data_IF_944885139383
#
_entry.id   IF_944885139383
#
_cell.length_a   1.000
_cell.length_b   1.000
_cell.length_c   1.000
_cell.angle_alpha   90.00
_cell.angle_beta   90.00
_cell.angle_gamma   90.00
#
_symmetry.space_group_name_H-M   'P 1'
#
loop_
_entity.id
_entity.type
_entity.pdbx_description
1 polymer ?
#
# COMPACT_ATOMS: atom_id res chain seq x y z
N UNK A 1 -32.75 -15.13 -13.76
CA UNK A 1 -32.74 -15.96 -12.86
C UNK A 1 -33.52 -17.20 -13.44
N UNK A 2 -34.92 -16.96 -13.74
CA UNK A 2 -35.67 -18.62 -13.84
C UNK A 2 -35.25 -18.90 -15.24
N UNK A 3 -34.66 -18.41 -16.47
CA UNK A 3 -34.69 -18.17 -17.13
C UNK A 3 -33.01 -19.55 -17.36
N UNK A 4 -32.37 -19.05 -16.45
CA UNK A 4 -31.03 -19.73 -16.27
C UNK A 4 -30.58 -20.91 -15.35
N UNK A 5 -32.05 -21.13 -14.39
CA UNK A 5 -32.07 -22.56 -13.79
C UNK A 5 -32.83 -23.40 -14.77
N UNK A 6 -33.80 -22.79 -15.33
CA UNK A 6 -34.20 -23.65 -16.81
C UNK A 6 -33.00 -24.28 -17.35
N UNK A 7 -32.29 -22.98 -17.67
CA UNK A 7 -30.82 -23.63 -18.66
C UNK A 7 -30.34 -25.12 -18.19
N UNK A 8 -29.88 -24.86 -16.65
CA UNK A 8 -29.51 -25.57 -15.90
C UNK A 8 -30.36 -27.18 -15.95
N UNK A 9 -31.36 -27.25 -15.71
CA UNK A 9 -31.95 -27.80 -15.75
C UNK A 9 -32.21 -28.61 -17.37
N UNK A 10 -32.09 -27.89 -18.21
CA UNK A 10 -32.40 -28.89 -19.83
C UNK A 10 -31.78 -29.08 -20.55
N UNK A 11 -30.39 -28.55 -19.78
CA UNK A 11 -28.55 -28.41 -20.63
C UNK A 11 -27.53 -29.32 -19.54
N UNK A 12 -27.64 -29.00 -18.44
CA UNK A 12 -26.08 -28.98 -17.65
C UNK A 12 -26.66 -30.40 -17.01
N UNK A 13 -27.56 -30.72 -16.44
CA UNK A 13 -28.21 -31.34 -15.30
C UNK A 13 -27.99 -32.84 -16.17
N UNK A 14 -28.63 -32.83 -17.67
CA UNK A 14 -28.63 -34.01 -18.24
C UNK A 14 -27.21 -34.50 -18.48
N UNK A 15 -26.44 -33.87 -18.88
CA UNK A 15 -24.70 -33.87 -19.18
C UNK A 15 -24.34 -33.88 -17.88
N UNK A 16 -24.75 -34.23 -16.97
CA UNK A 16 -24.01 -34.40 -15.60
C UNK A 16 -23.07 -33.44 -15.41
N UNK A 17 -23.65 -32.39 -15.37
CA UNK A 17 -22.25 -30.94 -15.27
C UNK A 17 -23.52 -30.17 -14.23
N UNK A 18 -22.65 -29.05 -13.21
CA UNK A 18 -23.44 -28.23 -12.46
C UNK A 18 -23.10 -26.73 -13.14
N UNK A 19 -23.89 -25.94 -12.62
CA UNK A 19 -23.62 -24.31 -13.11
C UNK A 19 -22.81 -23.78 -12.14
N UNK A 20 -21.23 -23.42 -12.85
CA UNK A 20 -20.72 -22.47 -11.79
C UNK A 20 -21.26 -21.17 -11.56
N UNK A 21 -21.72 -20.51 -11.92
CA UNK A 21 -22.07 -18.83 -11.52
C UNK A 21 -23.16 -18.41 -12.56
N UNK A 22 -23.52 -17.45 -11.76
CA UNK A 22 -24.41 -16.50 -12.69
C UNK A 22 -24.10 -15.28 -12.45
N UNK A 23 -24.16 -14.24 -12.94
CA UNK A 23 -23.73 -12.47 -13.09
C UNK A 23 -24.84 -11.45 -12.82
N UNK A 24 -24.51 -10.82 -12.02
CA UNK A 24 -25.91 -9.86 -11.56
C UNK A 24 -25.01 -8.09 -11.85
N UNK A 25 -25.34 -7.97 -12.86
CA UNK A 25 -24.62 -6.69 -14.12
C UNK A 25 -25.53 -5.39 -13.51
N UNK A 26 -27.07 -5.28 -12.97
CA UNK A 26 -27.08 -3.36 -12.49
C UNK A 26 -28.45 -4.23 -11.45
N UNK A 27 -29.19 -2.84 -11.32
CA UNK A 27 -29.91 -2.34 -10.22
C UNK A 27 -29.58 -3.01 -8.65
N UNK A 28 -29.78 -2.80 -7.57
CA UNK A 28 -29.74 -3.41 -6.39
C UNK A 28 -28.89 -4.59 -6.11
N UNK A 29 -27.79 -4.77 -6.29
CA UNK A 29 -26.90 -6.01 -6.00
C UNK A 29 -26.94 -6.67 -4.61
N UNK A 30 -27.04 -5.67 -3.86
CA UNK A 30 -27.51 -6.07 -2.32
C UNK A 30 -29.11 -7.06 -2.27
N UNK A 31 -29.85 -6.13 -2.60
CA UNK A 31 -30.69 -7.06 -2.70
C UNK A 31 -31.36 -8.09 -3.93
N UNK A 32 -30.81 -7.80 -5.01
CA UNK A 32 -30.77 -8.66 -6.08
C UNK A 32 -29.92 -10.26 -5.92
N UNK A 33 -29.03 -10.10 -4.90
CA UNK A 33 -28.22 -10.99 -4.85
C UNK A 33 -28.77 -12.00 -3.86
N UNK A 34 -29.18 -11.80 -2.53
CA UNK A 34 -29.97 -12.32 -1.71
C UNK A 34 -31.12 -13.29 -2.00
N UNK A 35 -31.99 -12.10 -3.66
CA UNK A 35 -33.17 -13.32 -3.62
C UNK A 35 -32.59 -14.22 -5.04
N UNK A 36 -31.38 -13.94 -5.68
CA UNK A 36 -30.73 -15.14 -6.49
C UNK A 36 -30.51 -16.29 -5.58
N UNK A 37 -29.89 -16.25 -4.33
CA UNK A 37 -28.98 -17.40 -3.57
C UNK A 37 -30.76 -17.88 -3.47
N UNK A 38 -31.64 -17.58 -2.82
CA UNK A 38 -32.81 -18.17 -2.28
C UNK A 38 -33.53 -19.03 -3.62
N UNK A 39 -33.55 -17.88 -4.76
CA UNK A 39 -33.76 -19.11 -6.01
C UNK A 39 -32.98 -20.16 -6.29
N UNK A 40 -31.70 -19.87 -6.64
CA UNK A 40 -30.25 -21.31 -6.82
C UNK A 40 -30.88 -21.65 -5.76
N UNK A 41 -30.95 -21.99 -4.30
CA UNK A 41 -31.21 -22.73 -3.50
C UNK A 41 -32.35 -23.54 -3.64
N UNK A 42 -33.75 -23.05 -3.78
CA UNK A 42 -34.96 -23.59 -3.97
C UNK A 42 -34.69 -24.44 -4.89
N UNK A 43 -34.13 -24.45 -5.76
CA UNK A 43 -33.79 -24.53 -7.43
C UNK A 43 -32.93 -25.57 -7.36
N UNK A 44 -32.00 -26.30 -5.77
CA UNK A 44 -30.53 -27.80 -5.77
C UNK A 44 -29.60 -27.09 -6.46
N UNK A 45 -29.26 -25.29 -6.22
CA UNK A 45 -27.69 -25.44 -6.71
C UNK A 45 -27.45 -24.38 -5.96
N UNK A 46 -27.32 -24.51 -4.53
CA UNK A 46 -26.55 -23.77 -3.37
C UNK A 46 -25.01 -23.58 -3.70
N UNK A 47 -24.35 -24.53 -4.26
CA UNK A 47 -22.99 -24.34 -4.81
C UNK A 47 -22.79 -23.64 -6.21
N UNK A 48 -23.77 -22.85 -7.08
CA UNK A 48 -23.66 -22.29 -7.72
C UNK A 48 -23.60 -20.85 -7.40
N UNK A 49 -22.50 -19.72 -7.80
CA UNK A 49 -21.63 -19.17 -7.44
C UNK A 49 -22.54 -17.36 -7.70
N UNK A 50 -22.35 -16.21 -6.78
CA UNK A 50 -22.82 -15.13 -7.55
C UNK A 50 -21.94 -14.40 -7.93
N UNK A 51 -21.91 -13.90 -9.25
CA UNK A 51 -20.82 -12.55 -9.57
C UNK A 51 -21.67 -11.61 -9.71
N UNK A 52 -20.63 -10.41 -9.01
CA UNK A 52 -21.31 -8.55 -9.24
C UNK A 52 -20.19 -8.02 -9.70
N UNK A 53 -20.63 -7.09 -10.66
CA UNK A 53 -20.19 -6.04 -12.07
C UNK A 53 -20.96 -5.27 -11.68
N UNK A 54 -20.66 -4.12 -11.10
CA UNK A 54 -21.39 -2.91 -11.88
C UNK A 54 -20.77 -1.63 -11.22
N UNK A 55 -19.61 -0.80 -11.92
CA UNK A 55 -18.81 0.41 -11.41
C UNK A 55 -18.53 0.00 -9.77
N UNK A 56 -18.29 -0.64 -8.97
CA UNK A 56 -17.97 -1.02 -8.31
C UNK A 56 -16.22 -0.71 -7.77
N UNK A 57 -16.52 -0.26 -6.44
CA UNK A 57 -15.45 0.43 -5.76
C UNK A 57 -14.91 -0.14 -3.83
N UNK A 58 -14.09 -0.12 -3.38
CA UNK A 58 -13.45 -0.45 -2.34
C UNK A 58 -14.83 -0.46 -1.11
N UNK A 59 -15.55 1.35 -1.05
CA UNK A 59 -16.76 1.26 -0.37
C UNK A 59 -17.27 1.02 -0.49
N UNK A 60 -18.17 0.97 -1.85
CA UNK A 60 -19.48 0.01 -2.29
C UNK A 60 -19.22 -1.03 -2.29
N UNK A 61 -18.80 -1.84 -2.52
CA UNK A 61 -17.93 -3.43 -2.01
C UNK A 61 -18.20 -3.96 -0.10
N UNK A 62 -17.41 -2.55 0.64
CA UNK A 62 -17.30 -2.97 1.83
C UNK A 62 -18.89 -2.58 2.32
N UNK A 63 -19.96 -1.50 1.75
CA UNK A 63 -21.28 -1.69 2.45
C UNK A 63 -22.38 -3.06 1.60
N UNK A 64 -21.83 -3.48 0.76
CA UNK A 64 -22.64 -4.56 0.00
C UNK A 64 -21.85 -5.73 0.93
N UNK A 65 -21.22 -5.86 1.80
CA UNK A 65 -20.27 -7.09 2.51
C UNK A 65 -21.63 -6.62 3.83
N UNK A 66 -21.02 -5.45 4.35
CA UNK A 66 -21.94 -5.41 5.66
C UNK A 66 -23.38 -5.33 5.88
N UNK A 67 -24.09 -5.16 4.75
CA UNK A 67 -25.42 -5.23 4.31
C UNK A 67 -25.52 -7.00 4.13
N UNK A 68 -25.00 -7.64 4.31
CA UNK A 68 -25.13 -9.95 3.81
C UNK A 68 -25.47 -9.82 2.56
N UNK A 69 -24.63 -8.81 1.50
CA UNK A 69 -24.83 -9.84 0.09
C UNK A 69 -24.47 -11.02 -0.17
N UNK A 70 -24.92 -11.45 -0.96
CA UNK A 70 -24.64 -12.68 -1.46
C UNK A 70 -24.08 -12.88 -2.92
N UNK A 71 -22.89 -12.34 -2.47
CA UNK A 71 -21.99 -12.44 -3.56
C UNK A 71 -20.57 -13.00 -3.50
N UNK A 72 -20.32 -13.71 -4.15
CA UNK A 72 -18.86 -14.65 -3.69
C UNK A 72 -17.82 -14.02 -4.98
N UNK A 73 -18.17 -13.23 -6.32
CA UNK A 73 -16.87 -12.66 -6.55
C UNK A 73 -17.32 -11.19 -6.96
N UNK A 74 -16.75 -10.27 -6.75
CA UNK A 74 -16.81 -8.80 -7.24
C UNK A 74 -15.96 -8.43 -8.32
N UNK A 75 -16.21 -8.51 -9.76
CA UNK A 75 -15.34 -7.77 -10.75
C UNK A 75 -15.48 -6.60 -10.94
N UNK A 76 -14.68 -5.69 -10.55
CA UNK A 76 -14.11 -4.22 -10.62
C UNK A 76 -13.33 -4.09 -11.90
N UNK A 77 -13.96 -2.96 -12.61
CA UNK A 77 -13.09 -2.69 -14.21
C UNK A 77 -12.63 -0.91 -14.15
N UNK A 78 -13.05 -0.57 -14.41
CA UNK A 78 -13.26 0.98 -15.08
C UNK A 78 -12.50 1.70 -13.70
N UNK A 79 -13.18 1.41 -12.41
CA UNK A 79 -12.67 2.28 -11.47
C UNK A 79 -11.12 1.99 -10.95
N UNK A 80 -11.08 0.37 -10.79
CA UNK A 80 -9.84 0.02 -10.45
C UNK A 80 -8.29 -0.27 -11.14
N UNK A 81 -8.64 -0.06 -12.77
CA UNK A 81 -7.87 -0.25 -13.56
C UNK A 81 -7.26 1.23 -14.22
N UNK A 82 -8.17 2.28 -13.57
CA UNK A 82 -7.95 3.96 -13.67
C UNK A 82 -7.59 4.65 -12.61
N UNK A 83 -7.48 3.98 -11.46
CA UNK A 83 -7.27 4.22 -9.87
C UNK A 83 -8.61 5.60 -10.02
N UNK A 84 -9.41 5.64 -10.15
CA UNK A 84 -10.36 6.80 -10.43
C UNK A 84 -10.62 7.70 -9.11
N UNK A 85 -10.58 7.20 -8.24
CA UNK A 85 -10.28 8.44 -6.99
C UNK A 85 -8.68 8.99 -6.55
N UNK A 86 -7.36 8.86 -7.86
CA UNK A 86 -6.23 9.52 -7.60
C UNK A 86 -5.73 8.93 -8.98
N UNK A 87 -5.88 9.41 -10.30
CA UNK A 87 -5.25 8.66 -11.43
C UNK A 87 -4.01 9.11 -11.82
N UNK A 88 -3.38 10.45 -10.86
CA UNK A 88 -1.77 10.81 -10.89
C UNK A 88 -1.71 10.73 -10.36
N UNK A 89 -0.54 9.35 -10.07
CA UNK A 89 0.57 9.48 -9.45
C UNK A 89 1.67 10.80 -9.11
N UNK A 90 1.90 11.32 -7.55
CA UNK A 90 2.34 12.38 -7.69
C UNK A 90 4.10 12.17 -7.90
N UNK A 91 4.64 11.47 -8.05
CA UNK A 91 6.13 10.81 -8.83
C UNK A 91 7.35 11.80 -8.52
N UNK A 92 8.50 12.05 -8.19
CA UNK A 92 9.57 13.35 -8.71
C UNK A 92 10.49 12.73 -9.14
N UNK A 93 11.42 13.49 -9.36
CA UNK A 93 12.85 12.77 -9.27
C UNK A 93 13.39 14.59 -9.13
N UNK A 94 14.42 14.11 -7.80
CA UNK A 94 15.31 15.63 -7.85
C UNK A 94 16.43 15.13 -7.65
N UNK A 95 17.43 15.85 -7.69
CA UNK A 95 19.02 15.80 -7.20
C UNK A 95 19.18 16.01 -5.56
N UNK A 96 19.33 15.64 -5.33
CA UNK A 96 19.65 15.23 -3.57
C UNK A 96 21.11 15.90 -3.70
N UNK A 97 22.29 15.09 -3.84
CA UNK A 97 23.56 15.36 -3.65
C UNK A 97 24.26 15.48 -5.21
N UNK A 98 25.66 15.54 -4.82
CA UNK A 98 26.47 15.76 -6.29
C UNK A 98 27.87 15.05 -5.11
N UNK A 99 28.91 14.15 -6.29
CA UNK A 99 29.76 13.80 -5.39
C UNK A 99 30.77 15.32 -6.04
N UNK A 100 31.96 15.45 -5.74
CA UNK A 100 33.28 16.69 -6.04
C UNK A 100 34.02 16.29 -4.95
N UNK A 101 35.22 16.00 -5.83
CA UNK A 101 36.60 15.79 -4.61
C UNK A 101 36.59 14.57 -4.08
N UNK A 102 35.72 13.38 -4.28
CA UNK A 102 35.52 12.17 -3.72
C UNK A 102 34.36 12.61 -2.34
N UNK A 103 33.95 13.84 -2.17
CA UNK A 103 33.33 13.93 -1.32
C UNK A 103 32.03 14.03 -1.51
N UNK A 104 30.63 13.52 -0.77
CA UNK A 104 28.89 13.94 -1.39
C UNK A 104 28.65 15.61 -0.69
N UNK A 105 28.26 16.52 -1.33
CA UNK A 105 27.95 17.32 -1.46
C UNK A 105 26.63 17.27 -1.07
N UNK A 106 26.30 18.09 -0.40
CA UNK A 106 24.49 17.78 -0.65
C UNK A 106 23.68 19.27 -1.00
N UNK A 107 22.69 18.78 -1.78
CA UNK A 107 21.45 19.79 -2.61
C UNK A 107 20.55 19.74 -2.00
N UNK A 108 19.66 20.93 -1.92
CA UNK A 108 18.94 21.23 -1.50
C UNK A 108 17.53 22.54 -2.84
N UNK A 109 16.58 22.05 -2.92
CA UNK A 109 15.53 22.78 -3.49
C UNK A 109 14.72 23.60 -2.34
N UNK A 110 14.91 24.98 -2.17
CA UNK A 110 14.19 25.81 -1.07
C UNK A 110 12.38 26.07 -2.41
N UNK A 111 11.88 26.38 -1.20
CA UNK A 111 9.96 26.55 -1.89
C UNK A 111 9.64 27.27 -0.36
N UNK A 112 8.78 28.60 -1.08
CA UNK A 112 7.60 28.84 -0.35
C UNK A 112 6.66 28.11 0.40
N UNK A 113 6.76 26.73 -0.35
CA UNK A 113 5.25 25.55 0.80
C UNK A 113 6.70 25.01 0.90
N UNK A 114 6.59 24.94 2.38
CA UNK A 114 8.15 24.07 3.25
C UNK A 114 7.79 22.46 3.08
N UNK A 115 6.68 21.95 2.74
CA UNK A 115 6.48 20.65 1.83
C UNK A 115 7.18 20.37 1.08
N UNK A 116 7.15 21.36 0.03
CA UNK A 116 8.18 20.99 -1.30
C UNK A 116 9.38 21.14 -0.94
N UNK A 117 9.86 21.23 0.75
CA UNK A 117 11.71 21.97 0.34
C UNK A 117 11.90 20.16 0.50
N UNK A 118 13.06 19.65 -0.17
CA UNK A 118 13.83 18.40 -0.60
C UNK A 118 14.70 17.97 0.48
N UNK A 119 14.15 16.53 0.85
CA UNK A 119 15.34 16.50 1.76
C UNK A 119 16.82 16.01 1.10
N UNK A 120 17.87 16.47 1.41
CA UNK A 120 18.97 16.59 1.00
C UNK A 120 20.15 15.18 1.01
N UNK A 121 21.16 15.02 0.74
CA UNK A 121 21.97 14.24 0.53
C UNK A 121 21.54 12.72 -0.04
N UNK A 122 23.13 12.14 -0.36
CA UNK A 122 22.65 10.17 -0.47
C UNK A 122 21.79 9.82 1.08
N UNK A 123 20.96 8.65 0.72
CA UNK A 123 19.87 8.23 1.90
C UNK A 123 19.72 7.08 1.98
N UNK A 124 19.34 6.22 2.77
CA UNK A 124 19.04 4.72 2.99
C UNK A 124 17.53 5.38 3.99
N UNK A 125 17.01 4.47 3.96
CA UNK A 125 15.37 3.99 4.49
C UNK A 125 15.60 2.78 5.47
N UNK A 126 15.29 2.80 6.33
CA UNK A 126 15.09 1.87 7.44
C UNK A 126 13.80 1.67 7.91
N UNK A 127 13.02 0.86 7.42
CA UNK A 127 11.81 0.05 8.41
C UNK A 127 12.43 -0.49 9.61
N UNK A 128 11.73 -0.02 11.04
CA UNK A 128 11.71 -0.51 12.21
C UNK A 128 10.78 -0.86 12.19
N UNK A 129 10.99 -2.66 13.03
CA UNK A 129 9.96 -3.76 13.15
C UNK A 129 9.70 -3.94 14.59
N UNK A 130 9.22 -4.16 14.99
CA UNK A 130 8.82 -4.41 16.71
C UNK A 130 8.96 -5.92 16.52
N UNK A 131 10.27 -5.99 17.34
CA UNK A 131 10.23 -7.69 17.31
C UNK A 131 9.01 -8.73 18.25
N UNK A 132 8.83 -8.08 18.88
CA UNK A 132 7.40 -8.86 19.79
C UNK A 132 6.22 -9.09 18.85
N UNK A 133 5.74 -8.29 18.32
CA UNK A 133 4.36 -7.80 17.17
C UNK A 133 4.53 -8.47 15.88
N UNK A 134 5.86 -7.96 15.22
CA UNK A 134 6.57 -8.30 13.93
C UNK A 134 5.67 -7.48 13.08
N UNK A 135 5.00 -6.14 13.75
CA UNK A 135 4.62 -4.97 13.29
C UNK A 135 5.43 -4.14 12.84
N UNK A 136 5.35 -3.20 11.65
CA UNK A 136 6.04 -2.22 10.99
C UNK A 136 5.99 -1.00 12.25
N UNK A 137 6.72 -0.19 13.27
CA UNK A 137 6.76 0.77 13.56
C UNK A 137 6.53 2.43 12.86
N UNK A 138 7.61 2.74 12.33
CA UNK A 138 8.05 3.36 11.33
C UNK A 138 9.08 3.56 10.29
N UNK A 139 8.95 4.12 9.14
CA UNK A 139 10.32 4.31 8.52
C UNK A 139 10.94 5.49 8.58
N UNK A 140 12.42 5.34 8.82
CA UNK A 140 13.35 6.40 9.04
C UNK A 140 14.06 6.59 8.01
N UNK A 141 14.27 7.90 7.35
CA UNK A 141 15.09 8.20 6.72
C UNK A 141 16.73 8.51 6.86
N UNK A 142 17.58 7.18 6.83
CA UNK A 142 19.04 8.23 6.81
C UNK A 142 20.31 8.67 5.91
N UNK A 143 20.94 9.24 6.36
CA UNK A 143 22.29 9.63 5.25
C UNK A 143 22.73 7.84 5.32
N UNK A 144 23.01 8.09 4.49
CA UNK A 144 23.33 6.96 3.43
C UNK A 144 24.44 5.97 3.94
N UNK A 145 25.35 6.27 5.04
CA UNK A 145 26.47 5.81 5.65
C UNK A 145 25.93 5.32 7.46
N UNK A 146 24.50 6.31 7.96
CA UNK A 146 24.10 6.09 8.95
C UNK A 146 23.61 4.82 9.49
N UNK A 147 23.64 3.89 10.11
CA UNK A 147 23.91 2.58 11.09
C UNK A 147 22.69 2.99 12.08
N UNK A 148 21.55 2.08 12.34
CA UNK A 148 20.72 2.12 13.36
C UNK A 148 21.05 1.16 14.18
N UNK A 149 21.81 1.55 15.84
CA UNK A 149 22.20 0.43 16.39
C UNK A 149 20.64 -0.66 17.38
N UNK A 150 20.39 -1.52 16.91
CA UNK A 150 19.10 -2.50 17.01
C UNK A 150 19.20 -2.69 18.91
N UNK A 151 20.31 -2.27 18.91
CA UNK A 151 20.75 -2.63 20.81
C UNK A 151 20.17 -1.72 21.54
N UNK A 152 20.02 -0.51 21.50
CA UNK A 152 19.71 0.45 21.95
C UNK A 152 18.84 1.08 21.68
N UNK A 153 17.91 1.72 22.26
CA UNK A 153 16.65 3.04 22.22
C UNK A 153 16.70 4.22 20.75
N UNK A 154 15.84 3.96 20.27
CA UNK A 154 15.75 4.78 19.68
C UNK A 154 14.52 5.86 19.31
N UNK A 155 14.90 7.35 19.37
CA UNK A 155 13.94 7.92 19.11
C UNK A 155 13.36 8.76 18.35
N UNK A 156 12.25 7.96 17.37
CA UNK A 156 11.39 8.97 16.67
C UNK A 156 11.09 10.12 16.78
N UNK A 157 10.68 10.91 15.87
CA UNK A 157 10.28 12.47 16.17
C UNK A 157 9.99 12.64 14.88
N UNK A 158 8.53 13.92 14.85
CA UNK A 158 7.74 14.33 13.92
C UNK A 158 9.20 15.40 13.35
N UNK A 159 9.28 15.28 11.99
CA UNK A 159 10.28 16.72 11.22
C UNK A 159 9.72 17.75 11.50
N UNK A 160 8.38 18.00 11.54
CA UNK A 160 8.18 19.20 11.51
C UNK A 160 7.77 19.99 12.62
N UNK A 161 7.19 18.88 13.70
CA UNK A 161 6.88 18.86 14.80
C UNK A 161 7.73 18.44 16.00
N UNK A 162 8.77 18.64 16.34
CA UNK A 162 9.80 17.87 16.92
C UNK A 162 9.56 17.47 17.98
N UNK A 163 8.88 18.00 18.82
CA UNK A 163 8.15 17.96 20.36
C UNK A 163 7.74 16.37 20.47
N UNK A 164 6.81 15.70 19.10
CA UNK A 164 6.04 15.16 19.08
C UNK A 164 7.29 13.53 18.83
N UNK A 165 8.05 13.26 19.85
CA UNK A 165 8.60 12.09 19.66
C UNK A 165 8.38 11.16 21.06
N UNK A 166 8.71 10.11 20.35
CA UNK A 166 8.43 8.37 21.07
C UNK A 166 9.75 7.84 21.23
N UNK A 167 10.10 6.99 22.41
CA UNK A 167 11.56 6.30 22.41
C UNK A 167 10.48 5.21 22.13
N UNK A 168 11.82 4.36 21.11
CA UNK A 168 11.28 2.52 21.17
C UNK A 168 12.66 1.85 21.40
N UNK A 169 12.22 0.49 22.09
CA UNK A 169 13.33 -0.50 22.06
C UNK A 169 12.52 -1.70 21.41
N UNK A 170 13.29 -2.92 21.38
CA UNK A 170 12.97 -3.89 20.74
C UNK A 170 12.46 -4.22 19.80
N UNK A 171 13.52 -3.46 18.76
CA UNK A 171 13.08 -3.43 17.20
C UNK A 171 14.01 -4.32 16.73
N UNK A 172 13.79 -4.65 14.97
CA UNK A 172 15.17 -4.85 14.36
C UNK A 172 14.52 -3.12 13.26
N UNK A 173 15.62 -3.80 12.34
CA UNK A 173 16.06 -2.63 11.06
C UNK A 173 16.08 -3.40 9.63
N UNK A 174 15.44 -3.06 8.82
CA UNK A 174 15.09 -3.63 7.69
C UNK A 174 15.69 -2.14 6.49
N UNK A 175 16.81 -2.21 6.00
CA UNK A 175 16.84 -1.36 4.48
C UNK A 175 16.21 -1.56 3.58
N UNK A 176 14.97 -0.59 3.13
CA UNK A 176 14.37 -0.67 2.37
C UNK A 176 14.78 -0.42 0.72
N UNK A 177 16.09 0.10 0.99
CA UNK A 177 16.51 0.29 -0.81
C UNK A 177 17.88 -0.45 -0.55
N UNK A 178 17.22 -1.62 -1.19
CA UNK A 178 18.52 -2.42 -2.12
C UNK A 178 19.35 -1.80 -3.39
N UNK A 179 20.54 -2.53 -3.63
CA UNK A 179 21.27 -2.78 -4.85
C UNK A 179 20.30 -3.01 -6.39
N UNK A 180 20.20 -2.54 -7.24
CA UNK A 180 19.43 -3.22 -8.41
C UNK A 180 20.39 -2.84 -10.16
N UNK A 181 21.28 -1.86 -9.92
CA UNK A 181 22.01 -2.21 -10.49
C UNK A 181 23.75 -1.61 -9.83
N UNK A 182 24.72 -1.82 -9.95
CA UNK A 182 26.11 -1.67 -9.82
C UNK A 182 27.25 -1.51 -11.53
N UNK A 183 27.49 -0.38 -11.06
CA UNK A 183 28.54 0.18 -12.75
C UNK A 183 27.92 -0.65 -13.79
N UNK A 184 26.35 -0.17 -14.06
CA UNK A 184 25.38 -0.79 -15.39
C UNK A 184 25.50 -2.05 -15.43
N UNK A 185 25.30 -3.22 -14.59
CA UNK A 185 25.56 -4.28 -14.28
C UNK A 185 24.40 -4.81 -13.57
N UNK A 186 23.02 -5.00 -13.83
CA UNK A 186 22.55 -5.81 -12.86
C UNK A 186 22.92 -6.87 -12.02
N UNK A 187 22.61 -6.54 -10.91
CA UNK A 187 23.15 -7.28 -9.18
C UNK A 187 22.15 -7.71 -8.77
N UNK A 188 20.98 -7.50 -8.57
CA UNK A 188 19.75 -8.25 -8.70
C UNK A 188 18.62 -9.44 -8.93
N UNK A 189 18.67 -10.30 -8.47
CA UNK A 189 17.33 -10.89 -8.92
C UNK A 189 16.16 -10.85 -8.97
N UNK A 190 15.68 -10.82 -9.84
CA UNK A 190 13.73 -10.64 -10.34
C UNK A 190 13.50 -11.62 -9.74
N UNK A 191 12.56 -11.54 -8.60
CA UNK A 191 11.19 -12.13 -8.10
C UNK A 191 10.23 -12.75 -9.25
N UNK A 192 9.79 -14.36 -9.17
CA UNK A 192 8.56 -14.15 -10.02
C UNK A 192 7.15 -13.40 -9.42
N UNK A 193 6.55 -13.94 -10.49
CA UNK A 193 5.25 -13.00 -9.88
C UNK A 193 4.53 -13.50 -8.90
N UNK A 194 4.62 -14.93 -8.37
CA UNK A 194 4.24 -15.56 -7.21
C UNK A 194 5.15 -14.74 -5.80
N UNK A 195 6.30 -14.71 -5.75
CA UNK A 195 6.88 -14.17 -4.99
C UNK A 195 6.86 -12.43 -4.49
N UNK A 196 6.55 -11.78 -5.66
CA UNK A 196 6.19 -10.35 -5.42
C UNK A 196 5.08 -10.47 -4.80
N UNK A 197 3.79 -11.53 -5.11
CA UNK A 197 2.31 -11.28 -4.47
C UNK A 197 2.54 -11.89 -3.23
N UNK A 198 3.04 -12.49 -2.94
CA UNK A 198 3.44 -13.52 -1.21
C UNK A 198 4.27 -12.45 -0.43
N UNK A 199 5.32 -11.64 -1.08
CA UNK A 199 6.08 -10.81 -0.57
C UNK A 199 4.91 -9.04 -0.21
N UNK A 200 4.16 -9.38 -1.04
CA UNK A 200 3.02 -7.58 -0.84
C UNK A 200 2.33 -8.27 0.18
N UNK A 201 1.80 -9.47 0.04
CA UNK A 201 0.88 -10.03 1.29
C UNK A 201 1.66 -9.95 2.53
N UNK A 202 2.53 -10.65 2.70
CA UNK A 202 3.72 -10.79 3.75
C UNK A 202 3.85 -9.31 4.48
N UNK A 203 4.28 -8.03 3.20
CA UNK A 203 4.35 -6.78 3.64
C UNK A 203 2.98 -6.02 4.07
N UNK A 204 1.93 -6.28 3.54
CA UNK A 204 0.94 -5.57 4.23
C UNK A 204 0.16 -5.76 5.43
N UNK A 205 0.79 -7.66 6.23
CA UNK A 205 0.16 -8.00 7.22
C UNK A 205 1.01 -7.33 8.08
N UNK A 206 2.44 -6.70 8.07
CA UNK A 206 3.32 -6.38 8.86
C UNK A 206 2.88 -4.78 9.35
N UNK A 207 1.79 -4.58 8.90
CA UNK A 207 0.90 -3.06 9.33
C UNK A 207 -0.30 -3.02 10.33
N UNK A 208 -0.33 -2.16 10.71
CA UNK A 208 -1.52 -2.22 11.83
C UNK A 208 -2.59 -2.05 11.07
N UNK A 209 -3.58 -2.30 11.75
CA UNK A 209 -5.07 -2.40 11.36
C UNK A 209 -5.60 -0.41 10.88
N UNK A 210 -5.44 0.09 11.67
CA UNK A 210 -5.56 1.26 11.67
C UNK A 210 -4.71 2.03 10.77
N UNK A 211 -3.69 1.54 10.00
CA UNK A 211 -3.12 1.91 9.52
C UNK A 211 -4.08 2.01 7.64
N UNK A 212 -4.77 0.44 8.01
CA UNK A 212 -4.74 0.01 6.38
C UNK A 212 -6.05 0.18 6.16
N UNK A 213 -7.24 0.93 7.15
CA UNK A 213 -8.43 1.33 7.07
C UNK A 213 -8.40 2.30 6.24
N UNK A 214 -9.97 2.58 5.32
CA UNK A 214 -10.31 3.60 4.38
C UNK A 214 -10.49 4.82 4.98
N UNK A 215 -11.26 4.81 5.69
CA UNK A 215 -11.52 6.07 6.47
C UNK A 215 -10.40 6.47 7.94
N UNK A 216 -10.46 7.74 7.18
CA UNK A 216 -9.46 8.09 8.27
C UNK A 216 -8.56 7.70 8.79
N UNK A 217 -7.68 6.47 8.26
CA UNK A 217 -6.53 6.02 8.58
C UNK A 217 -5.88 6.37 9.10
N UNK A 218 -4.87 6.14 10.40
CA UNK A 218 -3.56 6.28 11.09
C UNK A 218 -2.75 6.82 10.03
N UNK A 219 -1.83 7.97 10.75
CA UNK A 219 -0.71 8.48 9.54
C UNK A 219 0.22 7.75 9.88
N UNK A 220 0.89 6.73 8.83
CA UNK A 220 2.05 5.95 8.89
C UNK A 220 3.58 6.61 9.30
N UNK A 221 4.20 7.00 10.19
CA UNK A 221 5.55 7.09 10.74
C UNK A 221 6.38 7.56 9.30
N UNK A 222 6.89 8.58 9.23
CA UNK A 222 7.68 8.53 8.04
C UNK A 222 8.79 9.78 8.74
N UNK A 223 9.62 9.52 9.31
CA UNK A 223 10.96 10.47 10.34
C UNK A 223 12.02 9.94 9.07
N UNK A 224 12.89 11.61 10.31
CA UNK A 224 13.96 11.65 9.46
C UNK A 224 15.39 11.15 10.80
N UNK A 225 16.18 10.75 10.83
CA UNK A 225 17.46 10.82 11.35
C UNK A 225 17.92 11.77 11.81
N UNK A 226 18.18 11.75 13.10
CA UNK A 226 18.84 13.26 13.94
C UNK A 226 19.57 13.99 13.00
N UNK A 227 20.72 13.43 12.10
CA UNK A 227 21.36 13.85 11.12
C UNK A 227 21.53 14.49 9.78
N UNK A 228 20.36 13.36 9.39
CA UNK A 228 19.71 13.83 8.18
C UNK A 228 18.61 15.38 8.78
N UNK A 229 18.14 15.57 9.51
CA UNK A 229 16.89 16.39 9.92
C UNK A 229 18.15 18.02 9.88
N UNK A 230 19.45 17.53 10.90
CA UNK A 230 20.13 18.63 11.31
C UNK A 230 20.57 18.92 10.11
N UNK A 231 21.52 18.20 9.17
CA UNK A 231 22.04 18.62 7.66
C UNK A 231 20.64 19.71 6.69
N UNK A 232 19.63 19.06 6.92
CA UNK A 232 18.34 20.10 6.31
C UNK A 232 18.26 21.20 6.67
N UNK A 233 18.10 21.05 7.65
CA UNK A 233 17.95 22.49 8.54
C UNK A 233 19.18 23.29 8.44
N UNK A 234 20.76 22.76 8.46
CA UNK A 234 21.45 24.11 8.50
C UNK A 234 21.54 24.20 6.58
N UNK A 235 21.37 23.44 5.80
CA UNK A 235 21.54 24.14 4.68
C UNK A 235 20.07 25.15 4.54
N UNK A 236 18.96 24.36 4.95
CA UNK A 236 17.69 25.72 5.10
C UNK A 236 18.04 27.15 5.22
N UNK A 237 18.95 27.27 6.71
CA UNK A 237 18.86 28.49 7.36
C UNK A 237 20.13 28.77 6.56
N UNK A 238 21.21 28.23 6.13
CA UNK A 238 22.69 28.67 4.95
C UNK A 238 22.05 29.10 3.70
N UNK A 239 20.79 28.89 3.00
CA UNK A 239 20.66 29.35 2.18
C UNK A 239 18.95 30.51 2.34
N UNK A 240 18.81 30.31 3.50
CA UNK A 240 17.53 31.19 3.39
C UNK A 240 18.08 32.95 3.26
N UNK A 241 16.85 33.73 2.34
CA UNK A 241 17.38 34.79 2.12
C UNK A 241 18.43 35.17 0.77
N UNK A 242 18.79 33.80 0.39
CA UNK A 242 19.46 34.17 -1.15
C UNK A 242 18.49 33.80 -1.95
N UNK A 243 18.14 35.11 -2.91
CA UNK A 243 17.21 35.17 -3.90
C UNK A 243 17.62 34.33 -5.15
#
# INVERSE_FOLDING_TARGET
IPNAIKAFDDVLAPLGKRPKSVRIDSGDITYLSKRVRKMLDVAGYPDCDIMASNSLDEHLISDMVSQGAKVDCFIVGERLITSASSPLFGGVYKLSAIEKDGKTVPKINLSENVRKITIPSSKQVYRLIDKDSGKAIADVLTLDDEIIDETKPYVLFDPDFTWKRKEIENFVTRKLLVPIFEGGKKVYEEPSLKEIREYCLRQTDTLWDEVKRFENPHKYYVDLSKNLWAERNSLIEKFKGIK
#
